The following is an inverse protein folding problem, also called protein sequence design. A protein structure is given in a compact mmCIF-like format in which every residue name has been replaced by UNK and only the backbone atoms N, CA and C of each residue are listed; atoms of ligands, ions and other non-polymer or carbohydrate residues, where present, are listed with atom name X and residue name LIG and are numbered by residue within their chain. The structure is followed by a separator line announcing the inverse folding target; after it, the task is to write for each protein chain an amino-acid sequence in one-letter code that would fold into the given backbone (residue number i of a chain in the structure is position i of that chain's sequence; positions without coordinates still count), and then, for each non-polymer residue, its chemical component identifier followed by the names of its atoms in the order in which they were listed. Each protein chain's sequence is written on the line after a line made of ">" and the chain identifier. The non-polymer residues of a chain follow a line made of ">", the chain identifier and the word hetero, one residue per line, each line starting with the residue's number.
data_IF_055458244594
#
_entry.id   IF_055458244594
#
_cell.length_a   1.000
_cell.length_b   1.000
_cell.length_c   1.000
_cell.angle_alpha   90.00
_cell.angle_beta   90.00
_cell.angle_gamma   90.00
#
_symmetry.space_group_name_H-M   'P 1'
#
loop_
_entity.id
_entity.type
_entity.pdbx_description
1 polymer ?
#
# COMPACT_ATOMS: atom_id res chain seq x y z
N UNK A 1 -32.79 -31.86 -19.78
CA UNK A 1 -32.16 -31.13 -18.56
C UNK A 1 -31.21 -30.01 -19.46
N UNK A 2 -31.73 -28.76 -18.93
CA UNK A 2 -31.21 -27.65 -19.10
C UNK A 2 -30.22 -26.91 -17.71
N UNK A 3 -28.81 -27.15 -18.49
CA UNK A 3 -27.71 -26.88 -17.55
C UNK A 3 -27.78 -25.37 -17.34
N UNK A 4 -28.27 -24.97 -15.92
CA UNK A 4 -28.18 -23.81 -15.28
C UNK A 4 -26.78 -23.43 -15.06
N UNK A 5 -25.92 -22.24 -16.03
CA UNK A 5 -24.57 -21.85 -15.65
C UNK A 5 -25.18 -21.12 -14.34
N UNK A 6 -24.21 -21.65 -13.29
CA UNK A 6 -24.09 -20.33 -12.27
C UNK A 6 -22.92 -19.40 -12.42
N UNK A 7 -23.62 -18.03 -12.27
CA UNK A 7 -23.02 -16.84 -12.05
C UNK A 7 -22.13 -16.52 -11.42
N UNK A 8 -20.65 -16.86 -11.66
CA UNK A 8 -19.78 -16.64 -10.76
C UNK A 8 -20.05 -15.35 -9.84
N UNK A 9 -19.66 -14.90 -8.93
CA UNK A 9 -19.77 -13.91 -8.09
C UNK A 9 -19.25 -12.90 -8.94
N UNK A 10 -19.46 -11.83 -9.15
CA UNK A 10 -18.88 -10.66 -9.67
C UNK A 10 -18.01 -10.21 -8.77
N UNK A 11 -16.29 -10.64 -9.06
CA UNK A 11 -15.14 -9.67 -8.31
C UNK A 11 -15.56 -8.11 -8.07
N UNK A 12 -15.65 -7.79 -7.11
CA UNK A 12 -15.72 -6.43 -6.70
C UNK A 12 -14.84 -5.82 -7.09
N UNK A 13 -15.11 -4.34 -7.86
CA UNK A 13 -13.77 -3.41 -7.81
C UNK A 13 -12.97 -2.90 -6.87
N UNK A 14 -11.82 -3.20 -6.74
CA UNK A 14 -11.13 -2.47 -5.64
C UNK A 14 -11.29 -1.24 -5.28
N UNK A 15 -11.70 -0.87 -4.15
CA UNK A 15 -12.34 0.68 -3.77
C UNK A 15 -11.04 1.47 -3.56
N UNK A 16 -10.83 3.08 -4.32
CA UNK A 16 -10.04 3.17 -3.54
C UNK A 16 -9.94 4.58 -3.01
N UNK A 17 -9.30 4.82 -1.93
CA UNK A 17 -9.28 5.30 -0.37
C UNK A 17 -8.02 6.16 -0.70
N UNK A 18 -8.27 7.43 -0.16
CA UNK A 18 -7.32 8.68 0.27
C UNK A 18 -7.15 8.60 1.70
N UNK A 19 -5.52 8.10 1.91
CA UNK A 19 -5.20 8.43 3.16
C UNK A 19 -4.20 10.21 3.01
N UNK A 20 -4.45 10.30 4.32
CA UNK A 20 -3.91 11.99 4.65
C UNK A 20 -2.28 11.53 4.92
N UNK A 21 -1.21 12.44 4.47
CA UNK A 21 0.10 12.18 5.53
C UNK A 21 0.00 14.25 5.25
N UNK A 22 1.35 13.59 6.30
CA UNK A 22 2.23 15.24 6.18
C UNK A 22 2.99 15.20 4.69
N UNK A 23 2.71 16.27 4.46
CA UNK A 23 3.35 17.00 3.53
C UNK A 23 4.79 16.12 2.93
N UNK A 24 5.59 16.05 4.21
CA UNK A 24 7.79 15.85 3.92
C UNK A 24 6.94 14.35 3.82
N UNK A 25 6.44 13.68 4.35
CA UNK A 25 6.18 12.33 4.09
C UNK A 25 5.70 12.17 2.72
N UNK A 26 4.39 12.79 2.16
CA UNK A 26 4.40 12.38 1.02
C UNK A 26 5.05 12.49 -0.24
N UNK A 27 6.17 13.69 -0.09
CA UNK A 27 7.25 13.56 -0.87
C UNK A 27 8.69 12.69 -0.55
N UNK A 28 8.11 11.99 0.51
CA UNK A 28 9.35 10.93 0.43
C UNK A 28 9.00 10.00 -0.13
N UNK A 29 7.17 9.49 0.29
CA UNK A 29 6.66 8.87 -0.47
C UNK A 29 7.15 8.58 -2.30
N UNK A 30 7.27 9.56 -2.82
CA UNK A 30 6.91 10.28 -4.39
C UNK A 30 8.32 10.73 -4.75
N UNK A 31 9.72 10.60 -4.16
CA UNK A 31 10.44 10.42 -4.09
C UNK A 31 11.53 8.70 -4.37
N UNK A 32 11.14 8.03 -3.00
CA UNK A 32 11.43 7.00 -3.17
C UNK A 32 10.18 6.06 -4.73
N UNK A 33 9.15 6.27 -4.82
CA UNK A 33 8.44 5.80 -5.72
C UNK A 33 9.33 6.25 -7.30
N UNK A 34 9.77 7.24 -7.25
CA UNK A 34 10.42 7.88 -8.88
C UNK A 34 11.78 6.57 -8.68
N UNK A 35 12.69 6.75 -7.99
CA UNK A 35 14.18 5.77 -7.38
C UNK A 35 13.68 4.43 -8.00
N UNK A 36 13.00 3.71 -7.14
CA UNK A 36 12.37 2.39 -7.68
C UNK A 36 12.22 2.14 -8.92
N UNK A 37 11.08 3.18 -9.52
CA UNK A 37 10.88 3.32 -11.03
C UNK A 37 12.24 3.37 -12.11
N UNK A 38 12.83 4.25 -11.72
CA UNK A 38 14.38 4.17 -12.29
C UNK A 38 15.36 2.91 -12.43
N UNK A 39 15.44 2.77 -11.37
CA UNK A 39 16.53 1.11 -10.96
C UNK A 39 15.90 0.06 -11.68
N UNK A 40 14.39 -0.01 -11.12
CA UNK A 40 13.85 -1.55 -11.95
C UNK A 40 13.20 -1.16 -13.39
N UNK A 41 13.67 0.14 -13.79
CA UNK A 41 13.20 0.02 -15.44
C UNK A 41 11.38 0.30 -15.75
N UNK A 42 10.50 0.42 -14.83
CA UNK A 42 9.41 0.15 -14.69
C UNK A 42 8.91 1.05 -13.74
N UNK A 43 8.02 1.76 -14.34
CA UNK A 43 6.87 2.80 -13.56
C UNK A 43 6.08 1.93 -12.54
N UNK A 44 6.27 2.64 -11.44
CA UNK A 44 5.69 2.64 -10.19
C UNK A 44 4.65 3.54 -9.74
N UNK A 45 3.57 3.60 -9.03
CA UNK A 45 3.11 4.48 -8.47
C UNK A 45 3.18 4.54 -7.22
N UNK A 46 2.62 5.56 -6.68
CA UNK A 46 3.33 5.85 -4.83
C UNK A 46 2.08 4.73 -4.13
N UNK A 47 0.40 4.93 -4.62
CA UNK A 47 -0.25 3.95 -4.11
C UNK A 47 0.65 2.29 -4.05
N UNK A 48 1.20 2.11 -5.37
CA UNK A 48 1.73 0.75 -5.71
C UNK A 48 3.15 0.34 -4.84
N UNK A 49 3.44 1.67 -4.23
CA UNK A 49 4.80 1.29 -3.25
C UNK A 49 4.07 1.23 -2.09
N UNK A 50 3.32 1.51 -1.68
CA UNK A 50 2.55 1.77 -0.40
C UNK A 50 1.98 0.21 -0.35
N UNK A 51 1.09 -0.05 -1.40
CA UNK A 51 0.60 -1.22 -1.15
C UNK A 51 1.68 -2.42 -1.23
N UNK A 52 2.96 -2.51 -2.00
CA UNK A 52 4.20 -2.65 -1.19
C UNK A 52 4.58 -2.88 0.08
N UNK A 53 4.77 -2.08 0.64
CA UNK A 53 4.92 -2.21 2.01
C UNK A 53 3.83 -2.68 2.91
N UNK A 54 2.82 -2.21 3.29
CA UNK A 54 1.79 -2.76 3.64
C UNK A 54 1.36 -4.77 3.28
N UNK A 55 1.89 -5.11 2.26
CA UNK A 55 1.92 -6.69 2.17
C UNK A 55 3.08 -7.54 2.48
N UNK A 56 4.41 -6.13 2.65
CA UNK A 56 5.71 -7.01 3.41
C UNK A 56 5.84 -6.73 4.14
N UNK A 57 5.33 -5.65 4.92
CA UNK A 57 5.99 -5.76 6.36
C UNK A 57 5.02 -5.15 7.27
N UNK A 58 3.65 -5.12 6.99
CA UNK A 58 2.59 -5.10 8.00
C UNK A 58 2.80 -5.79 9.58
N UNK A 59 3.32 -7.02 9.51
CA UNK A 59 3.39 -7.60 10.41
C UNK A 59 4.21 -7.38 11.53
N UNK A 60 5.43 -7.15 10.55
CA UNK A 60 6.57 -6.43 11.53
C UNK A 60 6.01 -5.06 12.05
N UNK A 61 5.68 -3.80 11.39
CA UNK A 61 4.81 -3.00 11.61
C UNK A 61 3.40 -3.23 12.63
N UNK A 62 3.00 -3.74 12.83
CA UNK A 62 2.11 -4.39 13.73
C UNK A 62 2.87 -4.42 14.85
N UNK A 63 3.85 -5.70 14.94
CA UNK A 63 4.15 -5.98 16.35
C UNK A 63 5.06 -5.06 17.28
N UNK A 64 6.02 -4.14 16.08
CA UNK A 64 6.46 -2.94 16.87
C UNK A 64 5.78 -1.77 17.63
N UNK A 65 4.79 -1.82 16.73
CA UNK A 65 3.58 -0.72 16.97
C UNK A 65 3.32 -0.98 18.59
N UNK A 66 2.81 -2.37 18.63
CA UNK A 66 2.16 -2.94 19.53
C UNK A 66 3.07 -3.23 20.87
N UNK A 67 4.21 -3.33 20.82
CA UNK A 67 5.53 -3.10 21.79
C UNK A 67 5.93 -2.03 22.18
N UNK A 68 5.26 -0.82 21.49
CA UNK A 68 5.60 0.80 22.30
C UNK A 68 6.95 1.20 21.75
N UNK A 69 7.43 0.33 20.38
CA UNK A 69 8.21 1.04 19.73
C UNK A 69 7.75 2.53 18.91
N UNK A 70 7.85 3.34 20.04
CA UNK A 70 7.41 4.78 19.78
C UNK A 70 8.55 5.29 19.08
N UNK A 71 8.20 5.22 17.76
CA UNK A 71 8.52 5.74 16.65
C UNK A 71 8.41 7.26 16.75
N UNK A 72 9.58 7.87 18.07
CA UNK A 72 8.97 9.05 18.53
C UNK A 72 9.18 10.59 17.20
N UNK A 73 7.51 11.23 16.84
CA UNK A 73 6.98 12.27 16.71
C UNK A 73 6.10 12.96 17.53
N UNK A 74 6.60 12.71 18.83
CA UNK A 74 5.78 13.46 19.70
C UNK A 74 6.73 14.58 20.19
N UNK A 75 6.57 15.79 19.59
CA UNK A 75 7.33 17.08 19.90
C UNK A 75 6.07 17.84 20.72
#
# INVERSE_FOLDING_TARGET
>A
MTVTKRKSPAKRKPQRNTLYLPTEVRDEVERISVEVSYRRGKRISDSGFVQYLIKTYSQQAIQELIQGADTGNDE
#
